data_IF_416290919390
#
_entry.id   IF_416290919390
#
_cell.length_a   1.000
_cell.length_b   1.000
_cell.length_c   1.000
_cell.angle_alpha   90.00
_cell.angle_beta   90.00
_cell.angle_gamma   90.00
#
_symmetry.space_group_name_H-M   'P 1'
#
loop_
_entity.id
_entity.type
_entity.pdbx_description
1 polymer ?
#
# COMPACT_ATOMS: atom_id res chain seq x y z
N UNK A 1 0.87 46.08 -16.63
CA UNK A 1 0.68 45.36 -15.43
C UNK A 1 1.75 44.31 -15.40
N UNK A 2 3.11 44.65 -14.42
CA UNK A 2 4.05 43.44 -13.77
C UNK A 2 3.29 42.20 -13.68
N UNK A 3 3.81 41.00 -14.68
CA UNK A 3 3.18 39.85 -14.15
C UNK A 3 5.03 39.87 -12.82
N UNK A 4 4.87 39.72 -11.59
CA UNK A 4 6.09 39.14 -11.09
C UNK A 4 6.06 37.72 -10.88
N UNK A 5 6.93 36.99 -11.93
CA UNK A 5 7.69 35.77 -12.18
C UNK A 5 7.96 35.39 -10.59
N UNK A 6 6.81 34.08 -9.68
CA UNK A 6 7.25 33.73 -8.42
C UNK A 6 8.79 33.21 -8.57
N UNK A 7 9.14 33.33 -7.87
CA UNK A 7 10.88 32.44 -7.58
C UNK A 7 10.95 31.04 -7.57
N UNK A 8 11.75 30.50 -8.36
CA UNK A 8 12.00 29.15 -8.48
C UNK A 8 12.18 28.23 -7.13
N UNK A 9 12.39 28.59 -5.74
CA UNK A 9 12.38 27.78 -4.80
C UNK A 9 10.96 27.51 -4.33
N UNK A 10 9.95 28.11 -4.63
CA UNK A 10 8.72 27.95 -4.21
C UNK A 10 7.74 26.95 -4.94
N UNK A 11 8.64 26.95 -6.08
CA UNK A 11 7.49 26.31 -6.90
C UNK A 11 8.36 24.61 -6.91
N UNK A 12 9.05 24.40 -6.31
CA UNK A 12 9.14 22.97 -5.62
C UNK A 12 8.38 22.65 -4.14
N UNK A 13 8.18 24.01 -3.51
CA UNK A 13 7.36 23.32 -2.24
C UNK A 13 6.05 23.20 -2.83
N UNK A 14 5.39 23.99 -3.83
CA UNK A 14 4.09 23.59 -4.56
C UNK A 14 3.52 22.27 -5.21
N UNK A 15 5.12 21.59 -5.48
CA UNK A 15 5.08 19.88 -5.64
C UNK A 15 4.53 18.94 -4.73
N UNK A 16 4.87 19.45 -3.22
CA UNK A 16 4.87 18.45 -2.30
C UNK A 16 3.42 18.93 -1.42
N UNK A 17 2.40 19.28 -2.08
CA UNK A 17 0.93 19.93 -1.80
C UNK A 17 0.35 19.54 -2.53
N UNK A 18 0.72 18.86 -3.53
CA UNK A 18 -1.06 18.41 -4.29
C UNK A 18 -1.02 16.84 -3.95
N UNK A 19 -2.06 17.23 -3.06
CA UNK A 19 -2.88 15.71 -2.88
C UNK A 19 -3.36 14.77 -4.48
N UNK A 20 -2.37 13.90 -4.55
CA UNK A 20 -2.88 12.85 -6.05
C UNK A 20 -3.73 11.62 -5.56
N UNK A 21 -4.80 12.12 -6.03
CA UNK A 21 -5.55 10.95 -4.79
C UNK A 21 -5.07 9.37 -4.94
N UNK A 22 -4.26 9.00 -4.89
CA UNK A 22 -3.91 7.58 -4.53
C UNK A 22 -5.13 6.73 -3.91
N UNK A 23 -5.53 5.88 -5.07
CA UNK A 23 -6.09 4.89 -4.39
C UNK A 23 -5.19 3.98 -3.89
N UNK A 24 -4.94 4.22 -2.58
CA UNK A 24 -4.21 3.21 -1.59
C UNK A 24 -4.92 1.62 -1.69
N UNK A 25 -4.63 0.77 -3.17
CA UNK A 25 -4.47 -0.53 -2.04
C UNK A 25 -3.43 -0.71 -0.59
N UNK A 26 -4.60 -1.35 0.04
CA UNK A 26 -4.52 -1.25 1.65
C UNK A 26 -2.60 -1.83 1.79
N UNK A 27 -1.95 -0.84 1.95
CA UNK A 27 -0.20 -0.94 1.89
C UNK A 27 -0.39 -1.96 3.28
N UNK A 28 0.32 -3.30 3.62
CA UNK A 28 0.60 -4.30 4.84
C UNK A 28 1.42 -3.26 5.46
N UNK A 29 1.01 -3.00 6.61
CA UNK A 29 2.06 -2.05 7.81
C UNK A 29 3.11 -2.60 7.86
N UNK A 30 4.37 -2.60 7.41
CA UNK A 30 5.76 -2.14 7.60
C UNK A 30 6.23 -1.12 7.54
N UNK A 31 5.81 -0.63 9.05
CA UNK A 31 6.15 0.88 9.15
C UNK A 31 7.54 1.13 9.55
N UNK A 32 8.43 -0.18 9.83
CA UNK A 32 9.92 0.22 10.31
C UNK A 32 10.25 -0.85 9.59
N UNK A 33 12.28 -1.27 9.56
CA UNK A 33 12.85 -1.98 9.24
C UNK A 33 13.33 -3.41 9.85
N UNK A 34 12.65 -3.13 11.10
CA UNK A 34 12.63 -3.81 11.76
C UNK A 34 12.39 -5.51 11.62
N UNK A 35 13.39 -6.48 12.04
CA UNK A 35 12.39 -7.85 11.86
C UNK A 35 12.45 -8.37 13.38
N UNK A 36 11.62 -9.59 13.30
CA UNK A 36 10.93 -10.49 14.17
C UNK A 36 12.11 -10.84 14.90
N UNK A 37 12.99 -11.76 14.36
CA UNK A 37 14.37 -12.29 14.32
C UNK A 37 14.22 -13.65 14.44
N UNK A 38 15.10 -14.02 14.54
CA UNK A 38 15.49 -16.06 14.17
C UNK A 38 14.30 -17.01 15.28
N UNK A 39 13.46 -17.66 14.27
CA UNK A 39 12.51 -17.88 15.13
C UNK A 39 11.29 -17.71 16.11
N UNK A 40 11.13 -16.62 15.48
CA UNK A 40 10.11 -15.63 16.14
C UNK A 40 8.97 -15.98 14.99
N UNK A 41 7.67 -15.40 15.56
CA UNK A 41 6.24 -15.53 14.88
C UNK A 41 5.65 -14.54 15.49
N UNK A 42 5.28 -13.86 14.91
CA UNK A 42 3.95 -12.51 14.75
C UNK A 42 3.05 -12.65 13.92
N UNK A 43 1.60 -12.50 14.54
CA UNK A 43 0.42 -12.44 14.16
C UNK A 43 -0.56 -11.34 14.30
N UNK A 44 -0.57 -10.60 13.58
CA UNK A 44 -1.33 -9.31 13.39
C UNK A 44 -2.61 -9.63 12.63
N UNK A 45 -3.39 -8.19 12.99
CA UNK A 45 -4.67 -8.35 13.08
C UNK A 45 -5.58 -7.32 12.55
N UNK A 46 -5.64 -6.37 11.61
CA UNK A 46 -5.83 -4.80 11.32
C UNK A 46 -7.18 -4.91 10.93
N UNK A 47 -8.28 -4.23 11.32
CA UNK A 47 -9.74 -3.34 10.97
C UNK A 47 -9.62 -1.72 10.16
N UNK A 48 -9.94 -1.92 9.15
CA UNK A 48 -9.76 -0.50 8.21
C UNK A 48 -11.18 -0.44 8.16
N UNK A 49 -11.55 0.74 8.08
CA UNK A 49 -12.43 1.31 7.78
C UNK A 49 -12.51 2.69 7.47
N UNK A 50 -12.60 2.82 5.48
CA UNK A 50 -12.39 3.86 4.88
C UNK A 50 -13.49 4.67 4.05
N UNK A 51 -13.77 5.73 4.39
CA UNK A 51 -14.88 6.84 4.13
C UNK A 51 -14.09 7.35 2.59
N UNK A 52 -14.50 7.46 1.53
CA UNK A 52 -14.53 8.48 0.42
C UNK A 52 -15.45 9.57 -0.29
N UNK A 53 -15.04 10.63 0.03
CA UNK A 53 -16.09 11.55 -1.06
C UNK A 53 -15.53 12.13 -1.89
N UNK A 54 -15.98 11.83 -3.36
CA UNK A 54 -15.43 12.49 -4.65
C UNK A 54 -16.64 13.72 -4.96
N UNK A 55 -15.74 14.84 -4.98
CA UNK A 55 -16.45 15.80 -5.69
C UNK A 55 -16.47 16.35 -7.25
N UNK A 56 -17.43 15.96 -8.14
CA UNK A 56 -17.39 15.74 -9.64
C UNK A 56 -17.44 17.38 -9.90
N UNK A 57 -16.44 17.98 -10.38
CA UNK A 57 -16.97 19.13 -11.48
C UNK A 57 -17.03 19.19 -12.70
N UNK A 58 -18.10 20.29 -12.88
CA UNK A 58 -18.32 20.11 -14.16
C UNK A 58 -17.36 21.59 -15.15
N UNK A 59 -17.55 21.36 -16.16
CA UNK A 59 -15.92 22.51 -16.77
C UNK A 59 -15.88 23.32 -16.66
N UNK A 60 -17.18 24.09 -16.05
CA UNK A 60 -16.68 25.65 -15.40
C UNK A 60 -16.51 25.63 -14.19
N UNK A 61 -15.92 24.67 -13.10
CA UNK A 61 -15.36 24.51 -12.02
C UNK A 61 -17.10 24.50 -11.16
N UNK A 62 -18.53 23.93 -11.53
CA UNK A 62 -19.43 24.06 -10.65
C UNK A 62 -19.59 22.63 -9.85
N UNK A 63 -19.57 22.66 -8.60
CA UNK A 63 -20.15 20.94 -8.27
C UNK A 63 -21.54 20.50 -8.68
N UNK A 64 -21.13 19.08 -9.43
CA UNK A 64 -22.45 18.18 -10.04
C UNK A 64 -23.00 17.36 -9.22
N UNK A 65 -21.95 16.50 -8.75
CA UNK A 65 -22.04 15.38 -7.32
C UNK A 65 -21.47 15.18 -6.82
N UNK A 66 -22.09 14.77 -5.76
CA UNK A 66 -21.17 14.24 -4.61
C UNK A 66 -21.68 12.50 -4.59
N UNK A 67 -20.27 11.49 -4.38
CA UNK A 67 -20.57 10.56 -4.31
C UNK A 67 -19.74 10.19 -2.83
N UNK A 68 -20.38 9.46 -2.31
CA UNK A 68 -19.82 8.87 -0.75
C UNK A 68 -19.73 7.65 -0.48
N UNK A 69 -18.37 6.99 -0.60
CA UNK A 69 -18.10 5.42 -0.67
C UNK A 69 -17.81 5.24 0.88
N UNK A 70 -17.92 4.08 1.22
CA UNK A 70 -17.45 3.44 2.00
C UNK A 70 -16.52 2.16 1.86
N UNK A 71 -15.82 1.73 2.64
CA UNK A 71 -14.91 0.30 2.15
C UNK A 71 -14.90 -0.35 4.14
N UNK A 72 -14.63 -1.25 4.40
CA UNK A 72 -14.13 -2.08 5.54
C UNK A 72 -13.71 -3.24 5.15
N UNK A 73 -12.83 -3.72 5.82
CA UNK A 73 -11.27 -4.52 5.67
C UNK A 73 -10.94 -5.20 6.60
N UNK A 74 -10.90 -6.70 7.25
CA UNK A 74 -10.50 -7.40 8.13
C UNK A 74 -8.69 -7.77 7.55
N UNK A 75 -7.48 -7.71 7.89
CA UNK A 75 -6.63 -8.10 7.51
C UNK A 75 -5.86 -9.38 8.54
N UNK A 76 -4.97 -10.13 7.74
CA UNK A 76 -4.27 -11.11 8.75
C UNK A 76 -3.23 -11.20 8.44
N UNK A 77 -2.51 -10.70 9.43
CA UNK A 77 -0.52 -10.90 8.45
C UNK A 77 -0.10 -12.15 9.89
N UNK A 78 1.21 -13.05 9.01
CA UNK A 78 1.77 -13.72 9.66
C UNK A 78 2.98 -13.87 9.69
N UNK A 79 3.74 -13.57 10.16
CA UNK A 79 5.12 -12.98 10.10
C UNK A 79 6.20 -14.16 10.58
N UNK A 80 7.28 -14.55 9.81
CA UNK A 80 7.94 -16.02 10.95
C UNK A 80 9.48 -15.40 10.24
N UNK A 81 10.30 -14.91 11.19
CA UNK A 81 11.67 -14.57 11.53
C UNK A 81 12.79 -15.98 10.90
N UNK A 82 13.23 -15.90 9.44
CA UNK A 82 14.14 -17.11 9.33
C UNK A 82 15.47 -16.82 9.81
N UNK A 83 15.80 -15.69 10.05
CA UNK A 83 17.10 -15.43 10.77
C UNK A 83 17.20 -13.72 11.64
N UNK A 84 17.57 -13.61 12.26
CA UNK A 84 18.22 -12.07 12.76
C UNK A 84 18.19 -11.44 11.88
N UNK A 85 17.82 -11.15 10.73
CA UNK A 85 17.68 -10.13 9.60
C UNK A 85 16.40 -10.41 8.11
N UNK A 86 15.90 -11.21 8.51
CA UNK A 86 15.18 -12.14 7.31
C UNK A 86 13.54 -12.58 7.84
N UNK A 87 12.50 -12.16 7.30
CA UNK A 87 11.61 -12.30 7.99
C UNK A 87 10.73 -12.78 6.62
N UNK A 88 9.93 -13.49 6.30
CA UNK A 88 9.00 -14.29 5.89
C UNK A 88 7.53 -13.44 6.17
N UNK A 89 6.96 -13.31 4.98
CA UNK A 89 5.23 -13.22 5.82
C UNK A 89 4.26 -13.79 5.01
N UNK A 90 2.69 -14.12 5.37
CA UNK A 90 1.79 -13.93 4.45
C UNK A 90 0.23 -13.27 4.97
N UNK A 91 0.45 -12.42 3.91
CA UNK A 91 -1.09 -11.79 4.56
C UNK A 91 -2.48 -11.97 4.00
N UNK A 92 -2.88 -11.88 4.48
CA UNK A 92 -4.73 -12.30 3.84
C UNK A 92 -5.92 -11.02 4.51
N UNK A 93 -6.37 -10.44 3.52
CA UNK A 93 -7.45 -9.71 3.78
C UNK A 93 -9.26 -10.15 3.11
N UNK A 94 -9.97 -9.21 4.06
CA UNK A 94 -11.24 -10.28 4.00
C UNK A 94 -12.02 -8.43 3.64
N UNK A 95 -12.42 -8.00 2.67
CA UNK A 95 -13.46 -6.88 2.61
C UNK A 95 -14.96 -7.46 3.22
N UNK A 96 -15.44 -6.44 4.15
CA UNK A 96 -17.00 -6.62 4.29
C UNK A 96 -18.18 -5.83 3.29
N UNK A 97 -17.66 -4.59 3.14
CA UNK A 97 -18.38 -3.38 2.39
C UNK A 97 -17.33 -2.68 1.00
N UNK A 98 -17.73 -2.52 0.05
CA UNK A 98 -19.43 -2.64 -0.74
C UNK A 98 -19.67 -3.74 -0.94
N UNK A 99 -18.25 -4.81 -1.16
CA UNK A 99 -18.89 -6.02 -1.66
C UNK A 99 -17.86 -7.23 -0.99
N UNK A 100 -19.21 -8.46 -0.21
CA UNK A 100 -18.15 -9.09 0.25
C UNK A 100 -17.38 -10.17 -0.18
N UNK A 101 -16.13 -10.06 0.52
CA UNK A 101 -14.91 -11.14 -0.25
C UNK A 101 -13.90 -11.11 0.17
N UNK A 102 -12.81 -12.60 -0.20
CA UNK A 102 -11.34 -12.32 -0.37
C UNK A 102 -10.46 -11.52 -0.88
N UNK A 103 -9.43 -10.61 -0.56
CA UNK A 103 -8.81 -9.97 -1.53
C UNK A 103 -7.63 -11.25 -1.60
N UNK A 104 -6.82 -10.33 -2.99
CA UNK A 104 -5.39 -11.18 -2.68
C UNK A 104 -4.76 -11.27 -1.71
N UNK A 105 -4.39 -12.92 -2.03
CA UNK A 105 -2.99 -13.14 -0.58
C UNK A 105 -1.79 -12.63 -0.98
N UNK A 106 -0.96 -11.58 -0.24
CA UNK A 106 0.33 -11.35 -0.61
C UNK A 106 0.98 -12.63 0.43
N UNK A 107 2.23 -13.16 -0.32
CA UNK A 107 3.50 -13.63 0.16
C UNK A 107 5.10 -12.58 0.09
N UNK A 108 5.57 -12.66 1.26
CA UNK A 108 6.90 -12.08 0.46
C UNK A 108 7.93 -12.19 1.81
N UNK A 109 8.59 -11.38 1.55
CA UNK A 109 10.06 -11.17 2.46
C UNK A 109 10.73 -9.54 3.00
N UNK A 110 11.15 -9.50 4.29
CA UNK A 110 12.00 -8.24 5.09
C UNK A 110 12.67 -8.31 5.25
N UNK A 111 13.72 -8.34 4.20
CA UNK A 111 15.34 -8.08 4.20
C UNK A 111 16.11 -7.05 4.79
N UNK A 112 16.54 -7.36 6.41
CA UNK A 112 17.62 -6.21 6.53
C UNK A 112 18.93 -6.40 6.07
N UNK A 113 19.34 -5.29 5.14
CA UNK A 113 20.72 -5.59 4.57
C UNK A 113 21.89 -5.03 5.07
N UNK A 114 21.26 -3.72 5.79
CA UNK A 114 21.89 -2.59 6.38
C UNK A 114 21.83 -2.36 8.22
N UNK A 115 21.98 -2.06 8.78
CA UNK A 115 21.97 -1.88 10.25
C UNK A 115 21.81 -2.56 11.12
N UNK A 116 21.43 -2.59 12.71
CA UNK A 116 21.01 -3.23 13.49
C UNK A 116 20.14 -3.27 14.42
N UNK A 117 18.96 -2.09 13.61
CA UNK A 117 17.91 -1.87 14.46
C UNK A 117 17.71 -1.32 15.88
N UNK A 118 18.97 -1.05 16.89
CA UNK A 118 18.68 -0.37 17.67
C UNK A 118 19.46 1.04 18.03
N UNK A 119 19.97 1.34 16.62
CA UNK A 119 20.40 2.95 16.96
C UNK A 119 21.07 3.12 15.36
N UNK A 120 20.68 4.20 15.06
CA UNK A 120 21.44 4.95 13.40
C UNK A 120 20.32 4.12 12.33
N UNK A 121 20.82 4.41 11.48
CA UNK A 121 19.87 4.12 10.29
C UNK A 121 19.88 2.41 10.39
N UNK A 122 18.81 1.96 9.47
CA UNK A 122 18.25 0.37 9.39
C UNK A 122 17.72 0.68 7.83
N UNK A 123 18.18 -0.40 7.36
CA UNK A 123 17.84 -0.25 5.88
C UNK A 123 17.10 -2.10 5.18
N UNK A 124 16.17 -2.16 5.00
CA UNK A 124 15.59 -3.20 4.80
C UNK A 124 15.10 -3.49 3.27
N UNK A 125 15.01 -4.43 2.51
CA UNK A 125 13.93 -4.47 0.94
C UNK A 125 13.47 -4.92 0.99
N UNK A 126 11.95 -5.23 0.62
CA UNK A 126 10.72 -5.91 0.72
C UNK A 126 9.74 -6.68 -0.58
N UNK A 127 10.36 -7.48 -1.08
CA UNK A 127 9.48 -8.16 -2.21
C UNK A 127 8.73 -8.75 -1.97
N UNK A 128 7.56 -8.49 -2.32
CA UNK A 128 6.09 -9.55 -2.26
C UNK A 128 5.42 -9.53 -3.27
N UNK A 129 5.03 -11.07 -3.19
CA UNK A 129 4.01 -11.04 -4.55
C UNK A 129 2.23 -11.09 -4.10
N UNK A 130 1.60 -10.89 -5.15
CA UNK A 130 0.09 -10.92 -4.88
C UNK A 130 -0.67 -11.65 -5.66
N UNK A 131 -0.92 -12.87 -5.20
CA UNK A 131 -1.13 -14.05 -5.29
C UNK A 131 -3.03 -13.71 -6.57
N UNK A 132 -3.39 -14.61 -7.50
CA UNK A 132 -4.12 -13.73 -8.01
C UNK A 132 -5.78 -14.47 -7.67
N UNK A 133 -6.79 -13.37 -7.55
CA UNK A 133 -8.29 -13.92 -7.43
C UNK A 133 -8.77 -14.46 -8.44
N UNK A 134 -9.97 -15.01 -8.38
CA UNK A 134 -10.85 -15.22 -9.39
C UNK A 134 -11.27 -14.30 -10.52
N UNK A 135 -11.23 -14.34 -11.79
CA UNK A 135 -11.87 -13.38 -12.22
C UNK A 135 -13.09 -12.88 -12.08
N UNK A 136 -14.38 -13.59 -11.58
CA UNK A 136 -15.33 -13.07 -10.73
C UNK A 136 -14.92 -12.07 -9.61
N UNK A 137 -14.14 -12.70 -8.98
CA UNK A 137 -13.96 -11.55 -7.50
C UNK A 137 -13.47 -10.21 -8.63
N UNK A 138 -12.22 -10.40 -9.51
CA UNK A 138 -11.62 -9.32 -10.11
C UNK A 138 -12.78 -7.82 -10.61
N UNK A 139 -13.80 -8.77 -11.58
CA UNK A 139 -15.28 -8.57 -11.50
C UNK A 139 -16.02 -7.41 -10.83
N UNK A 140 -15.49 -7.74 -9.32
CA UNK A 140 -16.11 -7.74 -8.50
C UNK A 140 -15.43 -6.25 -7.65
N UNK A 141 -14.27 -5.84 -7.79
CA UNK A 141 -13.04 -5.24 -7.20
C UNK A 141 -12.29 -5.55 -6.04
N UNK A 142 -12.21 -6.98 -6.06
CA UNK A 142 -11.92 -8.06 -4.74
C UNK A 142 -10.39 -7.51 -4.78
N UNK A 143 -9.63 -7.32 -5.82
CA UNK A 143 -8.32 -7.45 -6.30
C UNK A 143 -8.31 -7.46 -7.87
N UNK A 144 -7.19 -8.20 -8.30
CA UNK A 144 -6.17 -8.97 -9.66
C UNK A 144 -6.59 -10.14 -9.72
N UNK A 145 -6.86 -11.20 -10.99
CA UNK A 145 -7.16 -11.99 -11.31
C UNK A 145 -5.30 -12.73 -12.08
N UNK A 146 -4.28 -11.50 -11.57
CA UNK A 146 -2.99 -11.75 -12.44
C UNK A 146 -1.83 -11.76 -10.90
N UNK A 147 -1.08 -12.63 -11.07
CA UNK A 147 0.19 -12.50 -10.15
C UNK A 147 0.76 -10.80 -10.45
N UNK A 148 0.68 -10.11 -9.18
CA UNK A 148 1.28 -8.58 -9.08
C UNK A 148 2.94 -8.92 -8.19
N UNK A 149 3.67 -7.82 -8.76
CA UNK A 149 4.79 -7.74 -7.63
C UNK A 149 5.07 -6.77 -7.53
N UNK A 150 5.31 -6.27 -5.60
CA UNK A 150 5.90 -5.16 -5.49
C UNK A 150 7.64 -5.22 -4.90
N UNK A 151 8.17 -4.27 -4.52
CA UNK A 151 9.35 -4.06 -3.98
C UNK A 151 9.25 -2.75 -3.54
N UNK A 152 9.49 -2.78 -1.75
CA UNK A 152 9.72 -2.06 -1.30
C UNK A 152 10.72 -1.43 -0.72
N UNK A 153 11.50 -0.06 -0.31
CA UNK A 153 12.44 -0.05 0.40
C UNK A 153 12.13 0.74 1.20
N UNK A 154 12.63 0.04 2.49
CA UNK A 154 12.16 0.64 3.85
C UNK A 154 13.35 1.37 4.56
N UNK A 155 13.51 2.42 4.98
CA UNK A 155 14.54 2.97 5.79
C UNK A 155 14.17 3.71 7.47
N UNK A 156 14.99 3.43 8.07
CA UNK A 156 14.27 3.20 9.44
C UNK A 156 15.64 4.33 10.22
N UNK A 157 15.81 5.22 11.36
CA UNK A 157 16.65 5.85 11.97
C UNK A 157 16.51 5.70 13.39
N UNK A 158 16.77 4.93 14.09
CA UNK A 158 16.33 4.82 15.38
C UNK A 158 17.11 6.01 16.35
N UNK A 159 16.94 6.48 17.01
CA UNK A 159 17.46 7.74 18.41
C UNK A 159 16.81 7.25 19.64
N UNK A 160 18.24 8.30 20.81
CA UNK A 160 17.13 8.28 22.19
C UNK A 160 15.91 8.60 22.13
N UNK A 161 14.91 9.60 21.48
CA UNK A 161 14.06 10.32 21.65
C UNK A 161 13.35 10.29 20.05
N UNK A 162 13.59 9.67 19.57
CA UNK A 162 12.86 9.91 17.93
C UNK A 162 13.38 8.91 17.33
N UNK A 163 12.19 8.44 16.68
CA UNK A 163 12.29 7.20 15.57
C UNK A 163 11.64 8.15 13.88
N UNK A 164 12.72 7.77 12.85
CA UNK A 164 12.11 8.70 11.48
C UNK A 164 12.08 6.93 10.53
N UNK A 165 10.53 7.18 9.80
CA UNK A 165 10.93 6.03 8.88
C UNK A 165 10.17 6.77 8.05
N UNK A 166 11.05 5.90 6.83
CA UNK A 166 10.89 6.50 4.83
C UNK A 166 11.21 5.23 4.33
N UNK A 167 9.95 4.95 3.50
CA UNK A 167 9.28 3.92 2.81
C UNK A 167 9.33 4.22 1.54
N UNK A 168 9.92 3.92 0.09
CA UNK A 168 9.71 4.22 -1.34
C UNK A 168 9.52 2.55 -1.96
N UNK A 169 8.54 2.65 -2.34
CA UNK A 169 7.54 1.23 -3.30
C UNK A 169 7.79 1.15 -4.60
N UNK A 170 7.55 0.57 -5.37
CA UNK A 170 7.62 -0.34 -6.74
C UNK A 170 7.12 -1.08 -6.97
N UNK A 171 5.64 -1.22 -7.47
CA UNK A 171 4.56 -2.04 -7.86
C UNK A 171 4.14 -2.15 -9.42
N UNK A 172 3.90 -3.51 -9.62
CA UNK A 172 3.83 -3.85 -11.06
C UNK A 172 2.75 -4.27 -10.74
N UNK A 173 1.23 -3.88 -11.47
CA UNK A 173 -0.13 -4.30 -11.04
C UNK A 173 -0.76 -5.30 -12.74
N UNK A 174 -0.76 -5.96 -12.71
CA UNK A 174 -1.69 -6.61 -14.37
C UNK A 174 -2.92 -6.93 -13.70
N UNK A 175 -4.09 -6.73 -14.27
CA UNK A 175 -5.65 -7.78 -14.06
C UNK A 175 -5.54 -7.95 -15.90
N UNK A 176 -6.38 -9.19 -15.25
CA UNK A 176 -7.10 -9.66 -16.50
C UNK A 176 -7.79 -8.70 -17.66
N UNK A 177 -7.94 -9.48 -18.56
CA UNK A 177 -8.84 -8.64 -19.99
C UNK A 177 -10.46 -8.73 -19.67
N UNK A 178 -10.54 -7.96 -20.07
CA UNK A 178 -11.98 -8.08 -20.07
C UNK A 178 -12.40 -8.83 -21.11
N UNK A 179 -13.40 -9.72 -20.48
CA UNK A 179 -14.08 -10.27 -21.24
C UNK A 179 -14.77 -9.75 -22.23
N UNK A 180 -15.14 -9.14 -23.46
CA UNK A 180 -15.96 -8.94 -24.24
C UNK A 180 -16.99 -9.45 -23.83
N UNK A 181 -18.13 -9.33 -23.54
CA UNK A 181 -19.62 -9.65 -23.53
C UNK A 181 -19.54 -10.50 -24.71
N UNK A 182 -19.61 -12.47 -24.41
CA UNK A 182 -20.24 -13.17 -25.02
C UNK A 182 -21.85 -12.31 -25.79
N UNK A 183 -22.26 -12.21 -27.07
CA UNK A 183 -23.70 -11.87 -26.95
C UNK A 183 -24.60 -12.80 -26.28
N UNK A 184 -25.69 -12.61 -25.34
CA UNK A 184 -26.42 -13.67 -25.23
C UNK A 184 -27.10 -14.02 -26.53
#
# INVERSE_FOLDING_TARGET
>A
MRFTVLPRRWALLACLVLPCSANAFFPFDFDDADTEGKGRSEIEMSFAYQKDRAIVLNDAGDEMEVTTDASNTLLWSYTYGVTDNLDVFINKARQGHPYAGWLNTQVGAQWLFAGDQNRGWSFALMPSLMLPVSQRSEAKGLGSAKTNFELIWVSSYVSSSYELHFNVGYSGNRYSRPVEDEPR
#
